data_IF_555102374116
#
_entry.id   IF_555102374116
#
_cell.length_a   1.000
_cell.length_b   1.000
_cell.length_c   1.000
_cell.angle_alpha   90.00
_cell.angle_beta   90.00
_cell.angle_gamma   90.00
#
_symmetry.space_group_name_H-M   'P 1'
#
loop_
_entity.id
_entity.type
_entity.pdbx_description
1 polymer ?
#
# COMPACT_ATOMS: atom_id res chain seq x y z
N UNK A 1 -10.77 15.96 -10.74
CA UNK A 1 -9.90 17.06 -10.74
C UNK A 1 -9.83 17.83 -9.10
N UNK A 2 -8.15 18.44 -9.38
CA UNK A 2 -8.18 19.14 -7.82
C UNK A 2 -9.70 20.26 -7.84
N UNK A 3 -10.08 20.77 -6.46
CA UNK A 3 -10.63 21.00 -5.98
C UNK A 3 -10.24 22.28 -4.41
N UNK A 4 -11.14 23.04 -4.26
CA UNK A 4 -10.84 24.26 -3.32
C UNK A 4 -10.42 25.34 -4.16
N UNK A 5 -9.37 25.91 -2.93
CA UNK A 5 -8.62 27.55 -3.57
C UNK A 5 -7.98 27.51 -4.62
N UNK A 6 -7.01 26.10 -4.91
CA UNK A 6 -6.04 26.53 -5.90
C UNK A 6 -6.05 25.80 -6.88
N UNK A 7 -7.26 25.58 -6.97
CA UNK A 7 -7.92 24.66 -8.09
C UNK A 7 -7.92 25.11 -9.56
N UNK A 8 -7.29 26.75 -9.75
CA UNK A 8 -7.48 27.22 -11.19
C UNK A 8 -6.11 27.22 -11.02
N UNK A 9 -5.43 27.52 -10.17
CA UNK A 9 -4.17 26.89 -10.20
C UNK A 9 -3.66 25.67 -11.09
N UNK A 10 -4.30 24.63 -10.49
CA UNK A 10 -3.93 23.01 -10.71
C UNK A 10 -4.52 23.16 -11.93
N UNK A 11 -5.12 23.82 -12.41
CA UNK A 11 -5.67 23.68 -14.29
C UNK A 11 -4.88 24.43 -15.03
N UNK A 12 -4.66 25.77 -14.79
CA UNK A 12 -3.42 26.57 -15.50
C UNK A 12 -2.34 25.56 -15.49
N UNK A 13 -1.72 25.14 -14.73
CA UNK A 13 -0.58 24.05 -14.71
C UNK A 13 -0.84 23.06 -15.45
N UNK A 14 -1.89 21.83 -15.48
CA UNK A 14 -2.66 21.22 -16.20
C UNK A 14 -2.39 21.75 -17.76
N UNK A 15 -3.06 22.91 -18.41
CA UNK A 15 -2.80 23.47 -19.47
C UNK A 15 -1.66 23.76 -20.07
N UNK A 16 -0.98 24.21 -19.32
CA UNK A 16 0.86 23.92 -19.67
C UNK A 16 1.49 23.22 -19.88
N UNK A 17 1.31 21.98 -19.18
CA UNK A 17 1.23 20.82 -19.57
C UNK A 17 1.24 19.95 -20.72
N UNK A 18 -0.10 20.43 -20.72
CA UNK A 18 -0.52 19.41 -22.30
C UNK A 18 0.14 20.60 -23.23
N UNK A 19 0.04 21.43 -23.44
CA UNK A 19 0.86 22.37 -24.04
C UNK A 19 2.29 21.73 -24.29
N UNK A 20 2.89 21.68 -23.62
CA UNK A 20 4.16 21.46 -23.53
C UNK A 20 4.32 19.99 -24.06
N UNK A 21 3.46 18.84 -23.99
CA UNK A 21 3.58 17.77 -23.89
C UNK A 21 2.85 17.01 -25.39
N UNK A 22 2.32 18.42 -26.11
CA UNK A 22 1.61 18.09 -27.54
C UNK A 22 2.92 18.95 -28.28
N UNK A 23 3.47 19.43 -27.85
CA UNK A 23 4.57 19.98 -28.75
C UNK A 23 6.30 19.19 -28.61
N UNK A 24 5.89 18.55 -27.60
CA UNK A 24 7.40 17.18 -28.02
C UNK A 24 7.30 16.09 -29.18
N UNK A 25 8.81 15.92 -29.77
CA UNK A 25 8.59 15.24 -30.58
C UNK A 25 8.08 13.68 -30.58
N UNK A 26 8.18 13.55 -29.09
CA UNK A 26 7.74 12.14 -29.19
C UNK A 26 6.18 12.03 -29.51
N UNK A 27 5.65 12.96 -29.41
CA UNK A 27 3.85 13.39 -29.11
C UNK A 27 3.88 13.06 -31.26
N UNK A 28 4.64 13.95 -32.07
CA UNK A 28 4.14 13.72 -33.32
C UNK A 28 4.94 12.89 -34.03
N UNK A 29 6.00 11.85 -33.24
CA UNK A 29 6.36 10.70 -33.80
C UNK A 29 5.54 9.46 -33.52
N UNK A 30 4.51 9.42 -32.17
CA UNK A 30 3.75 8.44 -32.07
C UNK A 30 2.33 8.90 -32.90
N UNK A 31 2.19 10.07 -33.24
CA UNK A 31 0.72 10.45 -34.02
C UNK A 31 0.97 9.68 -35.82
N UNK A 32 2.48 9.94 -35.66
CA UNK A 32 3.00 9.30 -37.36
C UNK A 32 2.19 8.15 -37.35
N UNK A 33 2.70 7.05 -36.66
CA UNK A 33 2.96 5.94 -36.28
C UNK A 33 1.22 5.10 -35.82
N UNK A 34 0.47 6.08 -35.24
CA UNK A 34 -1.04 5.77 -35.23
C UNK A 34 -1.35 5.47 -33.76
N UNK A 35 0.04 5.39 -32.69
CA UNK A 35 -0.35 5.53 -31.60
C UNK A 35 -0.95 6.33 -31.16
N UNK A 36 -1.86 5.94 -29.34
CA UNK A 36 -2.24 7.21 -28.62
C UNK A 36 -0.93 7.57 -28.14
N UNK A 37 -1.46 8.94 -27.96
CA UNK A 37 -0.20 10.05 -27.27
C UNK A 37 -0.83 9.86 -25.96
N UNK A 38 0.23 10.32 -25.03
CA UNK A 38 -0.07 10.72 -23.39
C UNK A 38 0.17 12.35 -23.59
N UNK A 39 -1.01 13.05 -24.05
CA UNK A 39 -1.72 14.82 -23.82
C UNK A 39 -2.30 14.99 -23.04
N UNK A 40 -1.97 14.15 -21.99
CA UNK A 40 -2.61 14.92 -20.54
C UNK A 40 -1.80 14.00 -19.53
N UNK A 41 -1.89 14.40 -18.28
CA UNK A 41 -1.42 14.28 -16.70
C UNK A 41 -2.15 14.92 -16.04
N UNK A 42 -3.13 13.46 -15.02
CA UNK A 42 -3.75 14.07 -14.64
C UNK A 42 -3.82 14.03 -12.88
N UNK A 43 -3.78 15.09 -12.59
CA UNK A 43 -3.71 15.06 -10.96
C UNK A 43 -4.70 14.36 -9.98
N UNK A 44 -4.30 13.53 -9.34
CA UNK A 44 -4.90 13.01 -8.09
C UNK A 44 -4.27 12.85 -6.57
N UNK A 45 -4.89 12.54 -5.66
CA UNK A 45 -4.61 11.76 -4.22
C UNK A 45 -3.55 13.00 -3.48
N UNK A 46 -4.02 14.29 -3.86
CA UNK A 46 -3.38 15.63 -3.44
C UNK A 46 -3.61 15.33 -1.76
N UNK A 47 -2.86 15.63 -0.91
CA UNK A 47 -2.82 15.79 0.87
C UNK A 47 -2.03 16.73 1.26
N UNK A 48 -2.07 16.74 2.53
CA UNK A 48 -1.39 17.44 3.04
C UNK A 48 -0.38 16.41 4.34
N UNK A 49 0.92 16.90 3.95
CA UNK A 49 2.48 16.05 4.83
C UNK A 49 1.75 15.99 6.00
N UNK A 50 1.66 15.21 7.02
CA UNK A 50 1.83 15.62 8.18
C UNK A 50 2.53 15.93 9.50
N UNK A 51 2.59 16.87 10.13
CA UNK A 51 3.37 17.30 10.99
C UNK A 51 4.76 16.37 11.79
N UNK A 52 3.35 15.03 12.44
CA UNK A 52 4.07 14.04 12.98
C UNK A 52 3.13 12.68 12.59
N UNK A 53 3.84 11.71 13.03
CA UNK A 53 2.80 10.20 12.56
C UNK A 53 3.38 9.68 14.32
N UNK A 54 1.92 9.60 14.80
CA UNK A 54 1.99 8.58 15.86
C UNK A 54 1.85 7.43 15.46
N UNK A 55 3.09 6.46 15.76
CA UNK A 55 3.09 4.92 15.25
C UNK A 55 3.19 4.12 16.94
N UNK A 56 2.07 2.82 16.70
CA UNK A 56 2.42 2.22 17.65
C UNK A 56 3.20 0.84 17.67
N UNK A 57 3.82 1.05 16.57
CA UNK A 57 4.67 -0.39 15.92
C UNK A 57 6.43 0.07 16.33
N UNK A 58 6.67 -0.88 16.70
CA UNK A 58 8.45 -1.33 17.02
C UNK A 58 9.19 -1.45 16.13
N UNK A 59 8.91 -2.30 14.95
CA UNK A 59 9.26 -2.74 13.97
C UNK A 59 8.59 -2.54 12.61
N UNK A 60 8.88 -1.87 11.63
CA UNK A 60 8.26 -2.50 10.07
C UNK A 60 9.06 -2.65 9.03
N UNK A 61 8.55 -3.77 8.59
CA UNK A 61 9.14 -4.54 7.52
C UNK A 61 8.47 -4.22 6.21
N UNK A 62 9.35 -3.49 5.60
CA UNK A 62 8.13 -3.14 4.33
C UNK A 62 9.40 -2.90 2.83
N UNK A 63 9.03 -3.36 1.52
CA UNK A 63 10.16 -3.32 0.33
C UNK A 63 9.28 -1.38 0.12
N UNK A 64 7.84 -1.53 0.01
CA UNK A 64 7.29 -0.47 -0.21
C UNK A 64 7.95 1.19 -0.40
N UNK A 65 8.15 2.03 -1.20
CA UNK A 65 8.94 2.99 -1.39
C UNK A 65 8.08 4.12 -0.93
N UNK A 66 6.70 3.96 -0.43
CA UNK A 66 5.49 4.66 0.04
C UNK A 66 6.17 4.50 1.84
N UNK A 67 6.20 3.51 2.60
CA UNK A 67 6.48 3.24 3.97
C UNK A 67 8.01 4.19 4.07
N UNK A 68 8.87 3.48 3.28
CA UNK A 68 10.01 4.17 3.22
C UNK A 68 10.00 6.07 3.35
N UNK A 69 9.45 6.50 2.42
CA UNK A 69 9.05 8.39 2.44
C UNK A 69 8.38 8.64 3.73
N UNK A 70 7.28 7.96 4.05
CA UNK A 70 6.20 8.36 5.30
C UNK A 70 7.24 8.11 6.47
N UNK A 71 7.69 6.91 6.70
CA UNK A 71 8.78 6.61 7.97
C UNK A 71 9.82 8.00 8.06
N UNK A 72 10.53 8.18 7.00
CA UNK A 72 11.41 9.51 7.29
C UNK A 72 10.73 10.45 7.90
N UNK A 73 9.67 11.15 7.97
CA UNK A 73 8.48 11.88 8.44
C UNK A 73 9.35 11.96 10.08
N UNK A 74 9.03 10.07 10.49
CA UNK A 74 9.41 9.65 11.96
C UNK A 74 10.58 9.13 12.35
N UNK A 75 11.29 10.66 12.70
CA UNK A 75 12.85 9.92 12.97
C UNK A 75 12.95 9.14 14.36
N UNK A 76 12.26 8.37 14.38
CA UNK A 76 12.30 7.30 15.85
C UNK A 76 12.19 5.68 15.42
N UNK A 77 11.43 5.64 13.76
CA UNK A 77 11.87 4.09 13.27
C UNK A 77 12.08 3.95 11.87
N UNK A 78 13.08 3.21 11.75
CA UNK A 78 13.57 2.78 10.29
C UNK A 78 12.91 1.76 10.46
N UNK A 79 12.36 1.59 8.75
CA UNK A 79 11.70 0.41 8.03
C UNK A 79 12.84 -0.24 7.98
N UNK A 80 12.59 -1.61 7.65
CA UNK A 80 13.63 -2.71 7.50
C UNK A 80 13.05 -3.54 6.22
N UNK A 81 14.29 -3.62 5.35
CA UNK A 81 13.94 -4.68 3.95
C UNK A 81 12.80 -5.39 4.47
N UNK A 82 12.05 -5.87 3.71
CA UNK A 82 10.96 -7.31 3.60
C UNK A 82 11.77 -8.75 3.86
N UNK A 83 13.27 -8.60 2.99
CA UNK A 83 13.93 -9.82 3.16
C UNK A 83 14.34 -9.99 4.64
N UNK A 84 14.46 -9.14 5.27
CA UNK A 84 14.72 -9.41 6.40
C UNK A 84 13.61 -9.97 7.42
N UNK A 85 12.54 -9.85 7.62
CA UNK A 85 11.40 -10.68 7.96
C UNK A 85 11.97 -11.80 8.15
N UNK A 86 12.25 -12.38 9.20
CA UNK A 86 12.69 -14.14 9.47
C UNK A 86 11.58 -14.25 10.68
N UNK A 87 11.82 -15.68 10.99
CA UNK A 87 10.51 -16.52 11.89
C UNK A 87 11.02 -15.65 13.73
N UNK A 88 12.39 -15.12 13.87
CA UNK A 88 13.02 -14.67 15.17
C UNK A 88 12.18 -13.15 14.86
N UNK A 89 11.98 -12.60 13.98
CA UNK A 89 11.74 -10.79 14.29
C UNK A 89 10.31 -10.41 14.90
N UNK A 90 9.64 -11.53 15.23
CA UNK A 90 8.31 -11.41 16.03
C UNK A 90 8.77 -10.88 17.28
N UNK A 91 8.19 -9.30 17.49
CA UNK A 91 8.59 -8.94 18.63
C UNK A 91 7.36 -8.32 18.76
N UNK A 92 7.38 -7.24 20.07
CA UNK A 92 6.06 -6.34 20.56
C UNK A 92 5.70 -5.36 18.96
N UNK A 93 4.58 -5.55 18.41
CA UNK A 93 4.27 -4.91 17.98
C UNK A 93 4.81 -4.38 16.35
N UNK A 94 4.91 -5.69 15.74
CA UNK A 94 5.35 -5.68 13.93
C UNK A 94 4.25 -5.12 13.64
N UNK A 95 4.91 -4.83 12.43
CA UNK A 95 3.72 -4.03 11.39
C UNK A 95 5.06 -4.74 9.73
N UNK A 96 3.94 -5.62 8.95
CA UNK A 96 4.67 -5.86 7.68
C UNK A 96 3.32 -5.52 6.55
N UNK A 97 4.11 -4.54 5.56
CA UNK A 97 3.42 -4.18 4.79
C UNK A 97 4.13 -4.50 3.36
N UNK A 98 3.48 -4.70 2.24
CA UNK A 98 3.98 -5.16 0.64
C UNK A 98 2.97 -5.38 -0.44
N UNK A 99 3.16 -5.34 -1.24
CA UNK A 99 2.10 -4.75 -2.57
C UNK A 99 2.66 -6.35 -3.49
N UNK A 100 2.06 -6.98 -4.02
CA UNK A 100 2.01 -8.73 -4.86
C UNK A 100 2.37 -9.80 -4.01
N UNK A 101 2.36 -10.78 -5.29
CA UNK A 101 2.00 -12.45 -4.87
C UNK A 101 3.35 -12.93 -4.26
N UNK A 102 4.82 -11.97 -4.61
CA UNK A 102 6.02 -13.13 -4.40
C UNK A 102 6.61 -13.15 -3.01
N UNK A 103 6.20 -12.52 -2.35
CA UNK A 103 6.75 -12.31 -0.92
C UNK A 103 5.36 -12.97 0.11
N UNK A 104 4.69 -12.91 -0.50
CA UNK A 104 3.17 -13.48 0.17
C UNK A 104 3.22 -14.93 0.59
N UNK A 105 3.51 -16.00 0.17
CA UNK A 105 3.86 -17.37 0.80
C UNK A 105 5.12 -17.69 2.11
N UNK A 106 5.75 -16.94 1.66
CA UNK A 106 7.04 -16.21 2.53
C UNK A 106 6.82 -16.07 3.80
N UNK A 107 6.12 -15.12 3.86
CA UNK A 107 5.27 -14.16 5.12
C UNK A 107 4.56 -14.84 5.83
N UNK A 108 3.18 -15.22 5.06
CA UNK A 108 2.49 -16.42 5.44
C UNK A 108 2.76 -17.59 6.33
N UNK A 109 4.02 -17.81 6.13
CA UNK A 109 4.70 -19.22 6.26
C UNK A 109 5.61 -18.76 7.63
N UNK A 110 5.66 -17.43 7.63
CA UNK A 110 6.50 -17.20 8.85
C UNK A 110 5.49 -17.01 9.48
N UNK A 111 4.32 -16.11 9.67
CA UNK A 111 3.53 -16.10 10.25
C UNK A 111 2.72 -17.26 10.85
N UNK A 112 2.35 -18.25 10.09
CA UNK A 112 2.00 -19.46 10.27
C UNK A 112 2.80 -20.31 10.99
N UNK A 113 3.73 -20.46 11.34
CA UNK A 113 4.86 -20.86 12.02
C UNK A 113 5.10 -20.38 13.81
N UNK A 114 5.02 -18.88 13.53
CA UNK A 114 4.70 -18.37 14.95
C UNK A 114 3.57 -18.52 15.13
N UNK A 115 2.82 -18.36 14.82
CA UNK A 115 0.94 -18.67 15.06
C UNK A 115 1.02 -19.93 15.94
N UNK A 116 1.57 -21.03 15.33
CA UNK A 116 1.35 -22.32 16.01
C UNK A 116 2.33 -22.94 17.28
N UNK A 117 3.23 -21.87 16.91
CA UNK A 117 4.30 -21.87 18.66
C UNK A 117 3.57 -20.69 19.47
N UNK A 118 2.38 -20.14 19.22
CA UNK A 118 1.89 -19.39 20.76
C UNK A 118 2.71 -18.17 20.35
N UNK A 119 3.51 -17.76 19.55
CA UNK A 119 4.66 -16.57 19.67
C UNK A 119 3.45 -15.84 19.08
N UNK A 120 2.28 -15.47 18.38
CA UNK A 120 1.85 -14.33 18.20
C UNK A 120 0.14 -14.63 18.81
N UNK A 121 -0.24 -13.26 19.72
CA UNK A 121 -1.60 -13.18 20.33
C UNK A 121 -2.16 -12.74 19.27
N UNK A 122 -2.27 -11.85 18.85
CA UNK A 122 -2.87 -10.96 18.20
C UNK A 122 -2.84 -10.69 16.32
N UNK A 123 -3.49 -11.34 15.55
CA UNK A 123 -3.02 -10.65 14.04
C UNK A 123 -4.14 -10.30 13.53
N UNK A 124 -3.16 -8.45 13.16
CA UNK A 124 -4.54 -7.99 12.25
C UNK A 124 -3.79 -7.87 10.95
N UNK A 125 -4.75 -8.61 10.44
CA UNK A 125 -5.05 -8.26 8.58
C UNK A 125 -5.34 -7.33 7.91
N UNK A 126 -4.28 -6.25 7.06
CA UNK A 126 -5.41 -5.41 6.48
C UNK A 126 -5.53 -6.03 4.71
N UNK A 127 -6.25 -5.87 3.94
CA UNK A 127 -6.25 -6.07 3.01
C UNK A 127 -7.17 -4.97 1.75
N UNK A 128 -6.50 -4.29 1.28
CA UNK A 128 -7.28 -3.48 0.22
C UNK A 128 -7.85 -3.93 -0.91
N UNK A 129 -8.94 -3.77 -1.47
CA UNK A 129 -9.64 -4.36 -2.26
C UNK A 129 -10.18 -3.50 -3.16
N UNK A 130 -10.66 -3.00 -4.82
CA UNK A 130 -11.30 -1.64 -5.37
C UNK A 130 -11.77 -0.85 -4.47
N UNK A 131 -10.50 -0.13 -3.64
CA UNK A 131 -10.73 1.06 -2.72
C UNK A 131 -11.67 0.70 -1.35
N UNK A 132 -11.70 -0.41 -1.46
CA UNK A 132 -12.19 -1.03 0.32
C UNK A 132 -11.40 -1.72 1.00
N UNK A 133 -11.27 -1.20 2.30
CA UNK A 133 -10.46 -2.09 3.24
C UNK A 133 -11.07 -2.66 4.03
N UNK A 134 -10.69 -3.95 3.90
CA UNK A 134 -10.89 -5.18 4.89
C UNK A 134 -10.14 -5.30 5.92
N UNK A 135 -10.42 -5.64 7.36
CA UNK A 135 -10.05 -5.52 8.58
C UNK A 135 -9.87 -7.24 9.14
N UNK A 136 -9.32 -8.11 8.92
CA UNK A 136 -9.37 -9.28 9.90
C UNK A 136 -8.55 -8.61 11.10
N UNK A 137 -9.58 -8.80 12.01
CA UNK A 137 -8.89 -9.31 13.67
C UNK A 137 -8.65 -10.97 14.03
N UNK A 138 -7.55 -11.26 14.10
CA UNK A 138 -7.17 -12.48 14.32
C UNK A 138 -6.98 -12.93 15.61
N UNK A 139 -7.37 -13.74 16.71
CA UNK A 139 -7.12 -14.30 18.28
C UNK A 139 -6.49 -15.75 18.09
N UNK A 140 -5.09 -15.76 18.38
CA UNK A 140 -4.78 -17.26 18.85
C UNK A 140 -5.73 -18.44 18.91
N UNK A 141 -7.13 -17.90 19.65
CA UNK A 141 -7.69 -18.83 20.56
C UNK A 141 -9.08 -19.06 18.80
N UNK A 142 -8.77 -18.06 18.19
CA UNK A 142 -10.14 -18.62 17.18
C UNK A 142 -9.45 -19.68 15.96
N UNK A 143 -8.00 -19.70 16.04
CA UNK A 143 -7.27 -21.08 15.24
C UNK A 143 -7.90 -22.06 15.88
N UNK A 144 -8.60 -22.54 16.78
CA UNK A 144 -9.67 -23.40 17.36
C UNK A 144 -10.74 -23.97 16.69
N UNK A 145 -11.02 -22.87 15.93
CA UNK A 145 -12.29 -23.20 15.13
C UNK A 145 -12.46 -23.52 14.21
N UNK A 146 -12.01 -25.03 14.18
CA UNK A 146 -12.09 -26.06 12.62
C UNK A 146 -13.02 -25.58 12.02
N UNK A 147 -14.29 -24.87 11.78
CA UNK A 147 -15.52 -25.05 11.65
C UNK A 147 -15.81 -24.44 10.80
N UNK A 148 -14.87 -23.19 10.28
CA UNK A 148 -15.13 -21.71 9.84
C UNK A 148 -15.44 -22.19 8.69
N UNK A 149 -16.33 -21.64 7.73
CA UNK A 149 -16.38 -21.95 5.87
C UNK A 149 -15.01 -21.04 5.09
N UNK A 150 -14.17 -21.59 4.28
CA UNK A 150 -13.89 -20.42 3.48
C UNK A 150 -14.54 -19.51 2.72
N UNK A 151 -14.65 -18.78 2.98
CA UNK A 151 -14.57 -17.99 2.17
C UNK A 151 -13.72 -16.77 1.05
N UNK A 152 -14.33 -16.50 0.18
CA UNK A 152 -13.22 -15.58 -1.25
C UNK A 152 -13.31 -14.32 -1.14
N UNK A 153 -12.19 -13.15 -1.06
CA UNK A 153 -11.91 -12.25 -0.64
C UNK A 153 -12.77 -11.43 -1.20
N UNK A 154 -13.53 -11.77 -2.36
CA UNK A 154 -14.73 -11.02 -3.35
C UNK A 154 -15.75 -11.01 -2.07
N UNK A 155 -15.93 -12.29 -1.76
CA UNK A 155 -17.50 -12.32 -0.95
C UNK A 155 -17.02 -11.47 0.86
N UNK A 156 -15.87 -11.05 1.06
CA UNK A 156 -15.56 -10.31 2.16
C UNK A 156 -15.80 -9.13 1.63
N UNK A 157 -15.97 -8.50 0.59
CA UNK A 157 -15.86 -7.37 0.22
C UNK A 157 -17.42 -7.05 -0.47
N UNK A 158 -18.26 -7.85 -0.76
CA UNK A 158 -19.62 -7.63 -1.23
C UNK A 158 -19.79 -7.27 -3.34
N UNK A 159 -18.19 -7.70 -3.14
CA UNK A 159 -18.01 -7.21 -4.48
C UNK A 159 -18.64 -8.20 -5.73
N UNK A 160 -19.32 -7.61 -6.33
CA UNK A 160 -19.56 -8.86 -7.52
C UNK A 160 -18.57 -8.37 -9.13
#
# INVERSE_FOLDING_TARGET
MPQGEEAMAWHAFMNEIQMFLFDHPLYQDRVRRGLLSPNSIWFSGGGQLPKSIENPFTSIFSNESFFKKVLSIDTQISSQTLDKFHQDNINNNTLIAFEGDNETDRILGVIWNNFKKRKIKNLDIYVSYQGKLLHIHNRFTQLLKLWKKTNTLENYFNAH
#
